data_IF_030921373668
#
_entry.id   IF_030921373668
#
_cell.length_a   1.000
_cell.length_b   1.000
_cell.length_c   1.000
_cell.angle_alpha   90.00
_cell.angle_beta   90.00
_cell.angle_gamma   90.00
#
_symmetry.space_group_name_H-M   'P 1'
#
loop_
_entity.id
_entity.type
_entity.pdbx_description
1 polymer ?
#
# COMPACT_ATOMS: atom_id res chain seq x y z
N UNK A 1 3.24 -64.48 19.77
CA UNK A 1 2.81 -63.22 19.57
C UNK A 1 3.24 -62.48 17.96
N UNK A 2 2.51 -62.38 17.18
CA UNK A 2 2.89 -62.20 15.61
C UNK A 2 3.63 -60.76 15.91
N UNK A 3 4.77 -60.46 15.35
CA UNK A 3 5.44 -59.18 15.63
C UNK A 3 4.52 -58.19 14.39
N UNK A 4 3.91 -56.92 15.06
CA UNK A 4 3.45 -56.21 14.12
C UNK A 4 3.99 -55.93 12.79
N UNK A 5 3.50 -55.63 11.88
CA UNK A 5 4.23 -55.56 10.75
C UNK A 5 5.07 -54.22 10.55
N UNK A 6 6.42 -54.02 10.24
CA UNK A 6 6.37 -52.57 10.39
C UNK A 6 6.03 -52.15 8.89
N UNK A 7 6.24 -50.24 9.50
CA UNK A 7 5.38 -49.62 8.25
C UNK A 7 6.08 -50.04 7.09
N UNK A 8 7.63 -49.95 6.89
CA UNK A 8 8.29 -50.78 5.59
C UNK A 8 7.38 -51.96 4.90
N UNK A 9 7.58 -52.74 6.06
CA UNK A 9 6.61 -53.91 5.07
C UNK A 9 5.59 -53.93 4.39
N UNK A 10 4.59 -53.16 5.35
CA UNK A 10 3.27 -53.03 4.61
C UNK A 10 3.34 -51.80 3.62
N UNK A 11 4.10 -50.98 3.34
CA UNK A 11 4.41 -50.45 2.49
C UNK A 11 4.89 -51.51 0.94
N UNK A 12 5.95 -51.96 1.21
CA UNK A 12 6.45 -53.11 0.00
C UNK A 12 5.62 -54.31 0.20
N UNK A 13 4.32 -54.69 0.95
CA UNK A 13 3.69 -55.41 0.68
C UNK A 13 2.65 -54.85 -0.43
N UNK A 14 2.15 -53.51 0.10
CA UNK A 14 1.27 -52.87 -0.83
C UNK A 14 1.94 -52.58 -2.67
N UNK A 15 3.03 -52.32 -2.30
CA UNK A 15 3.86 -51.79 -3.58
C UNK A 15 3.58 -52.98 -4.36
N UNK A 16 3.70 -54.79 -4.18
CA UNK A 16 3.93 -55.45 -4.90
C UNK A 16 2.51 -56.07 -5.83
N UNK A 17 1.27 -55.60 -4.57
CA UNK A 17 0.13 -56.01 -4.83
C UNK A 17 -0.62 -55.51 -5.61
N UNK A 18 -0.77 -53.88 -5.52
CA UNK A 18 -1.11 -52.83 -6.87
C UNK A 18 -0.22 -51.71 -7.03
N UNK A 19 0.65 -52.85 -8.30
CA UNK A 19 2.24 -51.69 -8.51
C UNK A 19 1.65 -50.60 -9.01
N UNK A 20 0.63 -50.36 -10.13
CA UNK A 20 0.09 -49.50 -10.93
C UNK A 20 -0.36 -48.22 -9.70
N UNK A 21 -1.75 -49.07 -8.63
CA UNK A 21 -2.14 -47.57 -8.19
C UNK A 21 -1.00 -47.13 -7.04
N UNK A 22 0.08 -47.97 -6.52
CA UNK A 22 0.80 -47.51 -5.89
C UNK A 22 2.02 -46.36 -6.47
N UNK A 23 2.11 -46.69 -7.66
CA UNK A 23 3.14 -45.68 -8.57
C UNK A 23 2.07 -44.46 -8.87
N UNK A 24 0.85 -44.35 -9.05
CA UNK A 24 0.05 -43.46 -8.74
C UNK A 24 0.01 -42.33 -7.73
N UNK A 25 -0.22 -43.04 -6.49
CA UNK A 25 -0.29 -42.53 -4.95
C UNK A 25 1.09 -41.79 -4.57
N UNK A 26 1.98 -42.41 -5.17
CA UNK A 26 3.65 -41.68 -4.49
C UNK A 26 3.83 -40.69 -6.12
N UNK A 27 2.93 -40.94 -7.11
CA UNK A 27 2.93 -39.71 -8.15
C UNK A 27 2.54 -38.64 -7.41
N UNK A 28 1.29 -38.55 -7.29
CA UNK A 28 0.53 -38.13 -6.31
C UNK A 28 1.08 -37.16 -5.09
N UNK A 29 1.52 -37.77 -4.17
CA UNK A 29 2.36 -37.77 -3.30
C UNK A 29 3.61 -36.90 -3.49
N UNK A 30 4.47 -37.25 -4.59
CA UNK A 30 5.56 -36.39 -4.41
C UNK A 30 5.01 -34.94 -5.31
N UNK A 31 4.13 -34.59 -5.98
CA UNK A 31 3.65 -34.08 -6.82
C UNK A 31 3.17 -33.02 -5.68
N UNK A 32 2.19 -33.07 -4.56
CA UNK A 32 1.98 -32.91 -3.58
C UNK A 32 2.99 -31.93 -2.41
N UNK A 33 4.01 -32.56 -2.33
CA UNK A 33 5.45 -32.76 -1.27
C UNK A 33 5.84 -31.40 -2.41
N UNK A 34 6.21 -31.47 -3.61
CA UNK A 34 6.56 -30.52 -5.02
C UNK A 34 6.18 -29.39 -5.40
N UNK A 35 4.23 -29.08 -4.95
CA UNK A 35 3.73 -28.28 -4.81
C UNK A 35 3.82 -27.34 -3.27
N UNK A 36 3.92 -28.07 -1.92
CA UNK A 36 3.89 -27.84 -0.91
C UNK A 36 5.56 -26.89 -0.82
N UNK A 37 6.05 -27.14 -1.00
CA UNK A 37 7.70 -26.90 -1.15
C UNK A 37 7.69 -25.64 -1.72
N UNK A 38 7.15 -25.56 -2.88
CA UNK A 38 7.20 -24.36 -3.76
C UNK A 38 6.01 -23.39 -3.18
N UNK A 39 4.69 -23.86 -2.92
CA UNK A 39 4.47 -22.51 -2.27
C UNK A 39 4.89 -21.94 -1.02
N UNK A 40 5.35 -22.92 0.00
CA UNK A 40 6.48 -22.51 0.82
C UNK A 40 7.41 -21.56 0.62
N UNK A 41 8.19 -21.97 -0.57
CA UNK A 41 9.19 -21.27 -0.99
C UNK A 41 8.55 -19.86 -1.44
N UNK A 42 7.66 -19.59 -2.04
CA UNK A 42 7.25 -18.55 -2.86
C UNK A 42 6.66 -17.41 -1.66
N UNK A 43 6.09 -18.09 -0.35
CA UNK A 43 5.68 -17.13 0.62
C UNK A 43 6.71 -16.76 0.90
N UNK A 44 7.86 -17.74 1.29
CA UNK A 44 8.81 -16.76 2.33
C UNK A 44 9.60 -15.75 1.18
N UNK A 45 9.81 -15.88 -0.04
CA UNK A 45 10.01 -14.83 -0.74
C UNK A 45 9.40 -13.62 -1.06
N UNK A 46 7.91 -13.71 -0.79
CA UNK A 46 6.76 -12.56 -0.70
C UNK A 46 6.76 -12.00 0.51
N UNK A 47 7.41 -12.69 1.58
CA UNK A 47 7.37 -12.44 3.05
C UNK A 47 8.83 -11.10 3.21
N UNK A 48 10.02 -11.33 2.27
CA UNK A 48 11.23 -10.87 2.68
C UNK A 48 11.18 -9.52 2.00
N UNK A 49 10.13 -9.85 0.35
CA UNK A 49 10.22 -8.50 -0.51
C UNK A 49 9.11 -7.24 0.63
N UNK A 50 7.87 -8.10 1.37
CA UNK A 50 7.77 -7.38 2.30
C UNK A 50 8.01 -6.66 3.20
N UNK A 51 9.01 -7.17 3.99
CA UNK A 51 9.29 -6.82 5.18
C UNK A 51 10.24 -5.45 4.90
N UNK A 52 11.08 -5.76 3.76
CA UNK A 52 11.99 -4.81 3.15
C UNK A 52 11.35 -3.70 2.49
N UNK A 53 10.19 -3.76 1.84
CA UNK A 53 8.87 -2.66 1.47
C UNK A 53 8.37 -2.10 2.38
N UNK A 54 8.02 -2.42 3.66
CA UNK A 54 7.48 -1.94 5.06
C UNK A 54 8.52 -1.42 5.82
N UNK A 55 9.78 -1.89 6.03
CA UNK A 55 11.16 -1.09 6.01
C UNK A 55 11.39 0.30 5.52
N UNK A 56 11.29 0.56 4.03
CA UNK A 56 11.36 1.55 3.17
C UNK A 56 9.93 2.48 3.31
N UNK A 57 8.71 2.05 3.55
CA UNK A 57 7.95 2.94 3.28
C UNK A 57 7.89 3.61 5.77
N UNK A 58 7.96 2.55 6.47
CA UNK A 58 9.09 3.24 7.67
C UNK A 58 9.99 4.25 7.83
N UNK A 59 11.17 3.98 7.11
CA UNK A 59 11.81 4.88 6.78
C UNK A 59 11.21 6.43 6.26
N UNK A 60 10.54 6.08 4.98
CA UNK A 60 9.34 7.05 4.75
C UNK A 60 8.76 8.25 5.64
N UNK A 61 8.32 7.25 6.20
CA UNK A 61 7.08 7.54 7.61
C UNK A 61 8.05 8.95 9.05
N UNK A 62 9.17 7.77 8.78
CA UNK A 62 9.87 8.38 9.72
C UNK A 62 10.24 10.03 9.31
N UNK A 63 10.81 10.39 7.76
CA UNK A 63 11.33 11.86 7.49
C UNK A 63 10.00 12.48 7.07
N UNK A 64 9.01 12.30 6.61
CA UNK A 64 7.04 12.70 7.01
C UNK A 64 7.14 13.09 8.61
N UNK A 65 7.31 12.70 9.47
CA UNK A 65 7.20 12.88 10.94
C UNK A 65 8.43 14.00 10.94
N UNK A 66 9.89 14.11 10.38
CA UNK A 66 10.60 14.96 10.96
C UNK A 66 10.08 15.94 9.97
N UNK A 67 9.53 16.58 8.70
CA UNK A 67 9.18 17.16 8.29
C UNK A 67 7.75 17.90 9.01
N UNK A 68 7.04 16.88 9.69
CA UNK A 68 5.76 17.88 10.08
C UNK A 68 6.16 18.39 11.91
N UNK A 69 7.53 17.81 12.42
CA UNK A 69 8.06 18.42 13.39
C UNK A 69 8.49 19.93 12.66
N UNK A 70 9.16 20.00 11.76
CA UNK A 70 9.95 21.47 11.25
C UNK A 70 8.51 22.06 10.96
N UNK A 71 7.46 21.92 9.83
CA UNK A 71 6.22 22.48 9.42
C UNK A 71 5.63 23.47 11.08
N UNK A 72 5.91 22.19 11.85
CA UNK A 72 4.91 22.99 13.45
C UNK A 72 6.06 24.22 14.26
N UNK A 73 7.04 24.23 13.96
CA UNK A 73 8.58 24.71 14.31
C UNK A 73 8.25 26.41 13.93
N UNK A 74 8.48 26.13 12.08
CA UNK A 74 8.17 27.33 11.04
C UNK A 74 6.82 27.80 11.84
N UNK A 75 5.71 27.38 11.68
CA UNK A 75 4.87 28.22 11.90
C UNK A 75 4.73 29.16 13.60
N UNK A 76 5.57 28.47 14.46
CA UNK A 76 5.25 28.50 15.62
C UNK A 76 6.37 29.58 15.46
N UNK A 77 7.54 29.95 14.74
CA UNK A 77 8.44 30.88 14.34
C UNK A 77 7.76 32.28 14.16
N UNK A 78 7.20 31.56 12.52
CA UNK A 78 6.28 32.57 11.97
C UNK A 78 5.23 33.35 12.97
N UNK A 79 4.23 32.66 13.89
CA UNK A 79 3.55 33.44 14.82
C UNK A 79 4.56 34.51 15.81
N UNK A 80 5.13 34.33 16.28
CA UNK A 80 6.42 34.67 17.26
C UNK A 80 7.09 35.83 16.71
N UNK A 81 7.14 36.14 15.03
CA UNK A 81 7.99 37.35 14.40
C UNK A 81 7.50 38.05 14.41
N UNK A 82 8.15 39.42 14.20
CA UNK A 82 7.12 40.50 14.16
C UNK A 82 7.65 41.08 12.70
N UNK A 83 8.77 41.54 12.54
CA UNK A 83 9.47 41.35 11.07
C UNK A 83 8.56 40.88 9.85
N UNK A 84 7.96 41.64 8.48
CA UNK A 84 7.31 41.04 8.13
C UNK A 84 7.77 40.38 6.81
N UNK A 85 9.32 40.87 6.35
CA UNK A 85 10.27 39.72 5.74
C UNK A 85 10.48 38.59 5.81
N UNK A 86 10.93 38.41 7.59
CA UNK A 86 11.34 37.48 7.46
C UNK A 86 10.01 36.19 7.78
N UNK A 87 9.08 36.88 8.34
CA UNK A 87 7.23 36.14 8.21
C UNK A 87 7.28 35.54 6.55
N UNK A 88 7.27 36.44 5.83
CA UNK A 88 7.37 36.31 4.54
C UNK A 88 8.09 34.59 4.01
N UNK A 89 9.22 35.18 4.74
CA UNK A 89 10.41 34.28 4.53
C UNK A 89 10.41 32.60 4.90
N UNK A 90 9.61 32.91 6.12
CA UNK A 90 9.80 31.46 7.03
C UNK A 90 7.90 30.91 6.29
N UNK A 91 7.26 31.59 5.70
CA UNK A 91 5.98 31.13 5.16
C UNK A 91 6.37 30.33 3.63
N UNK A 92 7.28 31.09 2.75
CA UNK A 92 8.13 30.15 1.94
C UNK A 92 8.52 29.05 2.21
N UNK A 93 9.53 29.26 2.94
CA UNK A 93 10.20 27.73 3.56
C UNK A 93 9.17 26.74 4.28
N UNK A 94 7.94 26.99 4.61
CA UNK A 94 7.03 26.24 5.09
C UNK A 94 6.15 25.83 4.01
N UNK A 95 6.22 26.45 2.66
CA UNK A 95 5.26 25.72 1.52
C UNK A 95 6.31 24.74 0.79
N UNK A 96 7.23 25.21 0.86
CA UNK A 96 8.34 24.20 0.39
C UNK A 96 8.25 23.14 0.95
N UNK A 97 8.13 22.66 2.26
CA UNK A 97 8.18 21.79 3.14
C UNK A 97 7.07 20.77 2.27
N UNK A 98 5.95 21.64 2.55
CA UNK A 98 4.80 20.74 2.41
C UNK A 98 4.43 20.39 1.09
N UNK A 99 5.61 21.02 0.50
CA UNK A 99 5.63 20.37 -1.21
C UNK A 99 6.30 19.05 -0.99
N UNK A 100 6.86 18.85 -0.43
CA UNK A 100 8.16 17.89 -0.06
C UNK A 100 7.38 16.76 0.60
N UNK A 101 6.85 17.33 1.53
CA UNK A 101 5.92 16.54 2.28
C UNK A 101 4.99 15.75 1.13
N UNK A 102 4.46 16.31 0.60
CA UNK A 102 3.09 16.07 -0.45
C UNK A 102 4.16 14.90 -1.12
N UNK A 103 5.18 15.49 -1.99
CA UNK A 103 5.58 14.33 -2.92
C UNK A 103 6.04 12.85 -2.11
N UNK A 104 6.68 12.71 -1.33
CA UNK A 104 6.98 12.06 0.13
C UNK A 104 5.69 11.46 0.44
N UNK A 105 4.58 11.65 0.59
CA UNK A 105 3.11 11.06 0.33
C UNK A 105 3.13 10.20 -0.73
N UNK A 106 2.81 10.82 -1.54
CA UNK A 106 3.01 10.29 -3.25
C UNK A 106 3.67 8.62 -3.38
N UNK A 107 4.97 9.05 -3.12
CA UNK A 107 5.73 7.99 -3.59
C UNK A 107 5.37 6.70 -2.42
N UNK A 108 5.37 7.08 -0.70
CA UNK A 108 4.93 6.15 -0.07
C UNK A 108 3.76 5.26 -0.64
N UNK A 109 2.86 6.13 -1.30
CA UNK A 109 1.41 5.47 -1.62
C UNK A 109 1.65 4.65 -3.37
N UNK A 110 3.29 5.07 -4.04
CA UNK A 110 3.54 3.95 -4.79
C UNK A 110 3.83 2.38 -4.61
N UNK A 111 4.62 3.07 -3.49
CA UNK A 111 5.79 2.15 -3.16
C UNK A 111 4.55 1.28 -1.96
N UNK A 112 3.49 1.31 -1.68
CA UNK A 112 2.71 0.62 -0.93
C UNK A 112 2.29 -0.20 -1.72
N UNK A 113 1.36 0.54 -3.32
CA UNK A 113 0.97 -0.01 -4.29
C UNK A 113 1.77 -0.80 -4.80
N UNK A 114 3.13 -0.91 -4.74
CA UNK A 114 4.31 -2.31 -5.09
C UNK A 114 3.92 -3.63 -4.34
N UNK A 115 3.40 -3.46 -3.16
CA UNK A 115 3.47 -4.52 -2.31
C UNK A 115 2.13 -5.11 -2.63
N UNK A 116 1.17 -4.40 -3.05
CA UNK A 116 -0.40 -5.08 -3.49
C UNK A 116 -0.28 -5.72 -4.61
N UNK A 117 0.60 -5.66 -5.22
CA UNK A 117 0.88 -6.82 -6.62
C UNK A 117 1.07 -8.14 -5.98
N UNK A 118 1.95 -8.21 -4.73
CA UNK A 118 2.26 -9.57 -4.19
C UNK A 118 1.10 -10.22 -3.80
N UNK A 119 0.97 -11.71 -4.16
CA UNK A 119 -0.32 -12.31 -4.56
C UNK A 119 -0.50 -12.64 -2.95
N UNK A 120 -0.13 -12.53 -1.67
CA UNK A 120 0.08 -13.11 -0.52
C UNK A 120 -0.58 -11.67 0.36
N UNK A 121 -0.34 -10.61 -0.08
CA UNK A 121 -0.64 -9.54 0.51
C UNK A 121 -1.23 -8.57 -0.57
N UNK A 122 -1.79 -9.04 -1.09
CA UNK A 122 -2.69 -8.29 -2.43
C UNK A 122 -3.84 -7.71 -1.31
N UNK A 123 -4.73 -8.45 -0.18
CA UNK A 123 -5.94 -8.52 0.66
C UNK A 123 -5.51 -7.58 1.79
N UNK A 124 -4.01 -7.68 2.53
CA UNK A 124 -3.58 -7.15 3.99
C UNK A 124 -4.75 -5.53 3.68
N UNK A 125 -5.47 -5.77 4.89
CA UNK A 125 -6.83 -4.93 5.03
C UNK A 125 -6.12 -3.35 5.79
N UNK A 126 -4.48 -3.60 6.35
CA UNK A 126 -3.54 -2.47 6.82
C UNK A 126 -3.18 -1.95 5.72
N UNK A 127 -2.66 -2.65 5.00
CA UNK A 127 -2.27 -2.02 3.50
C UNK A 127 -2.84 -1.11 3.01
N UNK A 128 -4.37 -1.60 2.94
CA UNK A 128 -5.27 -1.14 1.95
C UNK A 128 -6.02 0.34 2.85
N UNK A 129 -6.20 0.27 4.19
CA UNK A 129 -6.58 1.51 5.05
C UNK A 129 -5.12 2.35 5.18
N UNK A 130 -3.89 1.65 4.91
CA UNK A 130 -3.11 3.11 5.00
C UNK A 130 -2.91 4.04 3.37
N UNK A 131 -3.10 3.22 2.06
CA UNK A 131 -3.03 3.87 0.90
C UNK A 131 -3.92 4.49 1.07
N UNK A 132 -5.41 4.16 1.33
CA UNK A 132 -6.56 5.13 1.67
C UNK A 132 -6.35 6.48 2.63
N UNK A 133 -5.48 6.33 3.44
CA UNK A 133 -5.31 7.43 4.46
C UNK A 133 -4.65 8.54 3.66
N UNK A 134 -3.69 8.24 3.30
CA UNK A 134 -2.57 8.84 2.35
C UNK A 134 -2.93 9.13 1.48
N UNK A 135 -4.06 8.65 0.55
CA UNK A 135 -4.50 9.18 -1.00
C UNK A 135 -5.44 10.29 -0.54
N UNK A 136 -6.27 10.06 0.46
CA UNK A 136 -7.09 11.48 1.14
C UNK A 136 -6.45 12.51 1.66
N UNK A 137 -5.17 12.29 2.57
CA UNK A 137 -4.11 13.55 3.30
C UNK A 137 -3.56 14.00 1.87
N UNK A 138 -2.87 13.55 1.03
CA UNK A 138 -2.48 14.18 -0.07
C UNK A 138 -3.14 14.79 -1.12
N UNK A 139 -4.42 14.30 -1.52
CA UNK A 139 -5.69 14.92 -2.60
C UNK A 139 -5.83 16.05 -2.04
N UNK A 140 -6.13 16.06 -0.14
CA UNK A 140 -6.30 17.64 0.54
C UNK A 140 -5.19 18.65 0.25
N UNK A 141 -3.71 18.04 0.68
CA UNK A 141 -2.93 18.68 0.83
C UNK A 141 -2.46 19.53 -0.35
N UNK A 142 -2.31 18.68 -1.79
CA UNK A 142 -2.51 19.25 -2.95
C UNK A 142 -3.69 20.90 -3.01
N UNK A 143 -4.84 20.16 -3.02
CA UNK A 143 -5.42 21.39 -3.50
C UNK A 143 -5.53 22.49 -1.96
N UNK A 144 -4.92 22.62 -1.32
CA UNK A 144 -4.52 23.27 0.23
C UNK A 144 -3.34 24.10 -0.28
N UNK A 145 -2.62 23.47 -1.30
CA UNK A 145 -1.36 23.75 -1.63
C UNK A 145 -1.44 24.90 -3.53
N UNK A 146 -2.81 24.63 -3.84
CA UNK A 146 -3.28 25.06 -4.93
C UNK A 146 -2.55 24.48 -6.22
N UNK A 147 -1.57 23.37 -5.70
CA UNK A 147 -1.49 21.82 -6.74
C UNK A 147 -2.64 21.45 -7.69
N UNK A 148 -3.44 22.24 -8.33
CA UNK A 148 -4.96 21.62 -8.61
C UNK A 148 -4.50 20.54 -9.80
N UNK A 149 -3.75 20.13 -10.87
CA UNK A 149 -3.19 19.52 -11.81
C UNK A 149 -2.74 18.06 -11.01
N UNK A 150 -2.11 18.03 -9.99
CA UNK A 150 -1.75 16.97 -9.09
C UNK A 150 -2.88 16.34 -8.23
N UNK A 151 -3.59 17.16 -7.58
CA UNK A 151 -4.97 17.10 -7.01
C UNK A 151 -6.15 16.47 -7.88
N UNK A 152 -6.14 16.79 -8.93
CA UNK A 152 -7.00 16.72 -10.07
C UNK A 152 -6.63 14.62 -10.47
N UNK A 153 -5.08 14.99 -11.05
CA UNK A 153 -4.77 13.28 -10.95
C UNK A 153 -4.75 12.52 -10.55
N UNK A 154 -5.22 12.71 -8.81
CA UNK A 154 -5.38 11.84 -7.73
C UNK A 154 -6.47 11.61 -7.64
N UNK A 155 -7.31 12.60 -7.50
CA UNK A 155 -8.97 12.40 -7.88
C UNK A 155 -9.45 10.87 -8.58
N UNK A 156 -8.98 12.14 -10.07
CA UNK A 156 -9.28 11.09 -10.84
C UNK A 156 -8.16 9.34 -11.08
N UNK A 157 -7.64 9.13 -10.34
CA UNK A 157 -6.85 7.89 -10.00
C UNK A 157 -7.45 7.20 -9.00
N UNK A 158 -8.05 8.10 -7.78
CA UNK A 158 -8.64 7.35 -7.29
C UNK A 158 -9.84 6.36 -7.38
N UNK A 159 -10.93 8.02 -8.50
CA UNK A 159 -12.14 6.98 -8.80
C UNK A 159 -12.38 6.40 -9.83
N UNK A 160 -11.30 6.24 -10.96
CA UNK A 160 -11.38 5.02 -11.80
C UNK A 160 -10.85 3.24 -10.63
N UNK A 161 -9.68 3.60 -9.48
CA UNK A 161 -10.06 3.06 -8.84
C UNK A 161 -11.11 2.37 -7.87
N UNK A 162 -12.17 3.24 -7.47
CA UNK A 162 -13.67 2.75 -7.24
C UNK A 162 -14.14 2.21 -8.11
N UNK A 163 -14.23 2.43 -9.06
CA UNK A 163 -14.66 1.49 -10.17
C UNK A 163 -14.64 0.16 -10.38
N UNK A 164 -13.22 0.07 -10.34
CA UNK A 164 -12.81 -1.68 -10.28
C UNK A 164 -12.92 -3.19 -9.02
N UNK A 165 -13.67 -3.87 -9.89
CA UNK A 165 -14.28 -4.98 -9.02
C UNK A 165 -12.39 -5.82 -8.40
N UNK A 166 -12.35 -5.84 -6.91
CA UNK A 166 -11.47 -6.19 -6.31
C UNK A 166 -10.53 -4.63 -5.89
N UNK A 167 -10.70 -3.49 -6.07
CA UNK A 167 -10.29 -2.41 -5.72
C UNK A 167 -10.77 -2.14 -4.57
N UNK A 168 -9.76 -0.82 -4.12
CA UNK A 168 -10.29 0.40 -3.03
C UNK A 168 -11.78 0.45 -2.81
N UNK A 169 -12.30 0.55 -3.66
CA UNK A 169 -13.81 0.55 -3.96
C UNK A 169 -14.88 -0.44 -3.03
N UNK A 170 -13.94 -1.57 -2.51
CA UNK A 170 -14.83 -2.89 -1.91
C UNK A 170 -14.71 -2.00 -0.78
N UNK A 171 -13.81 -1.97 -0.22
CA UNK A 171 -13.27 -1.32 1.58
C UNK A 171 -13.42 0.07 1.90
N UNK A 172 -14.63 0.89 1.49
CA UNK A 172 -15.02 1.84 1.75
C UNK A 172 -16.01 2.44 1.59
N UNK A 173 -16.07 2.84 3.43
CA UNK A 173 -17.77 3.06 4.23
C UNK A 173 -18.44 4.28 2.89
N UNK A 174 -19.68 4.37 3.08
CA UNK A 174 -20.36 5.36 2.42
C UNK A 174 -20.08 6.66 2.84
N UNK A 175 -19.41 7.43 4.35
CA UNK A 175 -18.78 8.37 4.55
C UNK A 175 -17.80 8.59 3.80
N UNK A 176 -16.87 7.51 3.91
CA UNK A 176 -15.23 7.64 2.67
C UNK A 176 -15.70 8.36 1.61
N UNK A 177 -16.62 7.44 1.02
CA UNK A 177 -17.25 7.66 -0.34
C UNK A 177 -17.98 9.13 -0.45
N UNK A 178 -18.65 9.46 0.21
CA UNK A 178 -18.67 11.19 0.45
C UNK A 178 -17.63 12.32 0.77
N UNK A 179 -16.81 12.01 1.21
CA UNK A 179 -15.69 12.52 1.27
C UNK A 179 -14.79 12.55 0.38
N UNK A 180 -14.54 11.54 -0.58
CA UNK A 180 -13.74 11.41 -1.97
C UNK A 180 -15.12 12.19 -3.19
N UNK A 181 -15.99 12.19 -2.81
CA UNK A 181 -17.26 12.65 -4.19
C UNK A 181 -16.57 14.13 -3.56
N UNK A 182 -16.88 14.89 -2.53
CA UNK A 182 -16.36 16.36 -1.98
C UNK A 182 -15.39 16.94 -2.62
N UNK A 183 -14.35 16.20 -2.83
CA UNK A 183 -12.69 16.32 -2.58
C UNK A 183 -12.07 16.12 -3.70
N UNK A 184 -13.47 15.07 -5.25
CA UNK A 184 -12.97 15.36 -6.09
C UNK A 184 -13.42 16.60 -6.88
N UNK A 185 -15.10 16.98 -6.55
CA UNK A 185 -15.57 17.75 -6.64
C UNK A 185 -15.02 19.41 -6.72
N UNK A 186 -14.36 19.53 -5.54
CA UNK A 186 -13.65 20.55 -5.25
C UNK A 186 -12.28 20.47 -6.34
N UNK A 187 -11.57 19.69 -6.34
CA UNK A 187 -10.57 19.23 -7.63
C UNK A 187 -10.85 20.14 -8.74
N UNK A 188 -12.02 19.53 -9.28
CA UNK A 188 -12.35 19.58 -10.57
C UNK A 188 -13.37 21.31 -10.84
N UNK A 189 -13.87 21.33 -10.09
CA UNK A 189 -13.64 23.46 -10.25
C UNK A 189 -12.25 23.96 -10.07
N UNK A 190 -11.96 23.79 -9.11
CA UNK A 190 -10.36 24.53 -9.07
C UNK A 190 -9.37 24.24 -10.37
N UNK A 191 -9.47 23.11 -10.83
CA UNK A 191 -9.16 22.72 -12.40
C UNK A 191 -9.74 23.42 -13.25
N UNK A 192 -11.29 23.43 -13.78
CA UNK A 192 -12.15 24.56 -14.51
C UNK A 192 -11.76 25.53 -14.16
N UNK A 193 -11.48 26.13 -13.30
CA UNK A 193 -11.19 27.63 -13.28
C UNK A 193 -9.96 28.21 -13.11
N UNK A 194 -8.42 27.24 -13.17
CA UNK A 194 -7.67 27.23 -14.02
C UNK A 194 -7.13 27.42 -14.94
N UNK A 195 -8.43 26.19 -16.03
CA UNK A 195 -7.75 26.01 -17.43
C UNK A 195 -8.97 27.12 -17.99
N UNK A 196 -9.63 27.84 -17.75
CA UNK A 196 -10.57 29.35 -18.37
C UNK A 196 -9.58 30.57 -17.79
N UNK A 197 -8.54 30.52 -17.35
CA UNK A 197 -7.37 31.73 -17.26
C UNK A 197 -6.75 31.59 -18.54
#
# INVERSE_FOLDING_TARGET
>A
SAAKPSWLERVRWRSKRKPITFAAWSLVLGLAVLGALFLVGQVHTEQELAEAAHERIARRDARTAEIDDRLRELGRRQAETKDAAERERLGLLASELEMVRLLQQLDAIHAEREITHLRFLRRDPRLVASIKARAFDSLRSALDLGEIAIAKALADSLLERVGERGSLANTMSAAERERLERLVEEANVAFELEAGQ
#
